data_IF_559499117965
#
_entry.id   IF_559499117965
#
_cell.length_a   1.000
_cell.length_b   1.000
_cell.length_c   1.000
_cell.angle_alpha   90.00
_cell.angle_beta   90.00
_cell.angle_gamma   90.00
#
_symmetry.space_group_name_H-M   'P 1'
#
loop_
_entity.id
_entity.type
_entity.pdbx_description
1 polymer ?
#
# COMPACT_ATOMS: atom_id res chain seq x y z
N UNK A 1 -14.83 -13.30 -10.68
CA UNK A 1 -15.18 -12.22 -10.20
C UNK A 1 -14.74 -12.43 -8.10
N UNK A 2 -15.26 -13.40 -7.55
CA UNK A 2 -14.64 -13.22 -5.74
C UNK A 2 -12.99 -13.50 -6.04
N UNK A 3 -12.36 -14.34 -6.78
CA UNK A 3 -11.44 -14.45 -6.13
C UNK A 3 -10.23 -13.50 -6.42
N UNK A 4 -10.51 -12.22 -7.32
CA UNK A 4 -10.12 -10.86 -7.92
C UNK A 4 -10.29 -10.16 -6.62
N UNK A 5 -11.35 -9.76 -6.63
CA UNK A 5 -11.85 -9.21 -5.24
C UNK A 5 -11.44 -9.45 -3.81
N UNK A 6 -11.48 -10.77 -3.81
CA UNK A 6 -10.62 -11.34 -2.06
C UNK A 6 -8.87 -11.07 -2.64
N UNK A 7 -8.51 -10.76 -3.60
CA UNK A 7 -6.46 -10.77 -3.62
C UNK A 7 -6.47 -9.02 -3.59
N UNK A 8 -8.13 -8.66 -3.94
CA UNK A 8 -7.80 -6.96 -3.74
C UNK A 8 -7.94 -6.61 -2.21
N UNK A 9 -8.57 -7.25 -1.81
CA UNK A 9 -8.78 -6.91 -0.49
C UNK A 9 -7.83 -7.58 0.64
N UNK A 10 -7.46 -8.51 0.21
CA UNK A 10 -6.08 -8.77 0.73
C UNK A 10 -4.99 -8.15 0.70
N UNK A 11 -4.27 -7.52 -0.60
CA UNK A 11 -3.47 -6.26 -0.30
C UNK A 11 -3.83 -5.08 0.09
N UNK A 12 -5.25 -4.77 0.43
CA UNK A 12 -5.75 -3.74 1.05
C UNK A 12 -5.03 -3.39 2.60
N UNK A 13 -5.34 -5.04 3.15
CA UNK A 13 -5.35 -5.33 4.44
C UNK A 13 -3.70 -5.05 4.63
N UNK A 14 -2.65 -5.44 3.83
CA UNK A 14 -1.74 -4.76 4.05
C UNK A 14 -1.16 -3.28 4.09
N UNK A 15 -1.74 -2.91 2.71
CA UNK A 15 -1.32 -1.39 2.49
C UNK A 15 -1.97 -0.65 4.23
N UNK A 16 -3.22 -1.12 4.32
CA UNK A 16 -3.20 -0.06 6.25
C UNK A 16 -2.43 -0.51 6.78
N UNK A 17 -1.58 -1.51 7.03
CA UNK A 17 -0.69 -1.79 7.88
C UNK A 17 0.56 -1.12 7.47
N UNK A 18 0.38 -0.95 6.24
CA UNK A 18 1.99 -0.23 5.65
C UNK A 18 1.34 1.31 6.20
N UNK A 19 0.55 1.67 5.83
CA UNK A 19 0.03 3.08 6.55
C UNK A 19 0.18 3.37 7.29
N UNK A 20 -0.31 2.99 8.32
CA UNK A 20 0.29 2.42 10.09
C UNK A 20 1.56 3.01 9.97
N UNK A 21 2.22 2.12 9.51
CA UNK A 21 3.78 2.60 9.77
C UNK A 21 4.39 3.70 8.81
N UNK A 22 4.18 4.07 8.19
CA UNK A 22 4.39 5.60 7.57
C UNK A 22 3.73 6.37 8.16
N UNK A 23 2.65 6.62 8.69
CA UNK A 23 2.04 7.18 9.94
C UNK A 23 3.27 7.59 11.34
N UNK A 24 3.35 6.28 11.63
CA UNK A 24 4.14 6.61 12.94
C UNK A 24 5.60 7.32 12.27
N UNK A 25 6.15 7.35 11.75
CA UNK A 25 7.32 7.69 10.71
C UNK A 25 7.02 9.21 11.02
N UNK A 26 6.25 9.82 9.88
CA UNK A 26 5.42 11.15 10.17
C UNK A 26 5.76 11.64 11.29
N UNK A 27 4.86 11.27 12.33
CA UNK A 27 5.13 11.47 13.65
C UNK A 27 6.33 11.64 14.33
N UNK A 28 7.32 10.49 14.08
CA UNK A 28 8.26 10.83 14.96
C UNK A 28 9.29 12.05 14.11
N UNK A 29 9.46 12.12 13.04
CA UNK A 29 10.02 13.50 12.06
C UNK A 29 9.21 14.69 12.45
N UNK A 30 7.91 14.45 12.50
CA UNK A 30 7.49 15.79 12.78
C UNK A 30 7.58 16.35 14.60
N UNK A 31 7.90 14.87 15.22
CA UNK A 31 8.46 14.71 16.98
C UNK A 31 9.99 15.67 16.90
N UNK A 32 10.70 15.95 15.63
CA UNK A 32 12.20 16.16 15.73
C UNK A 32 12.54 14.60 15.90
N UNK A 33 12.33 13.30 15.90
CA UNK A 33 12.90 12.00 15.70
C UNK A 33 13.85 12.19 14.52
N UNK A 34 15.28 11.95 14.97
CA UNK A 34 16.13 11.72 13.78
C UNK A 34 15.86 10.14 12.94
N UNK A 35 15.27 9.58 12.33
CA UNK A 35 14.66 8.69 11.85
C UNK A 35 15.68 8.46 10.95
N UNK A 36 16.31 6.80 10.71
CA UNK A 36 17.06 6.69 9.48
C UNK A 36 16.30 6.20 8.14
N UNK A 37 17.29 6.94 7.24
CA UNK A 37 17.01 6.78 5.22
C UNK A 37 16.33 5.50 5.31
N UNK A 38 17.37 4.08 5.91
CA UNK A 38 16.72 2.85 5.71
C UNK A 38 15.03 2.66 6.29
N UNK A 39 14.30 2.97 6.89
CA UNK A 39 13.40 3.10 7.26
C UNK A 39 12.18 3.74 6.74
N UNK A 40 12.73 4.80 5.53
CA UNK A 40 11.93 5.11 4.63
C UNK A 40 12.42 4.17 3.39
N UNK A 41 13.44 3.83 2.83
CA UNK A 41 13.52 2.84 1.98
C UNK A 41 12.87 1.19 1.90
N UNK A 42 12.75 1.06 2.95
CA UNK A 42 12.33 -0.30 3.66
C UNK A 42 10.47 0.01 3.37
N UNK A 43 10.05 0.81 3.97
CA UNK A 43 8.27 1.19 3.52
C UNK A 43 8.01 1.24 2.60
N UNK A 44 9.13 2.17 1.72
CA UNK A 44 8.81 2.46 0.22
C UNK A 44 8.71 0.79 -0.42
N UNK A 45 10.21 0.11 -0.29
CA UNK A 45 9.54 -1.34 -1.00
C UNK A 45 8.80 -1.82 -0.66
N UNK A 46 8.45 -1.57 0.74
CA UNK A 46 7.27 -2.81 0.76
C UNK A 46 5.99 -2.31 0.33
N UNK A 47 6.18 -1.17 0.40
CA UNK A 47 4.44 -0.26 -0.94
C UNK A 47 4.44 -0.41 -2.38
N UNK A 48 5.95 -0.71 -3.00
CA UNK A 48 6.04 -1.21 -4.15
C UNK A 48 5.96 -2.46 -4.60
N UNK A 49 6.18 -3.84 -3.49
CA UNK A 49 5.83 -4.96 -3.38
C UNK A 49 4.10 -4.89 -3.91
N UNK A 50 3.36 -4.14 -2.73
CA UNK A 50 2.02 -4.38 -3.08
C UNK A 50 1.64 -3.64 -4.14
N UNK A 51 2.43 -2.68 -4.87
CA UNK A 51 1.24 -2.19 -6.03
C UNK A 51 1.78 -3.15 -7.11
N UNK A 52 2.80 -4.24 -7.07
CA UNK A 52 3.20 -5.16 -8.52
C UNK A 52 2.53 -6.46 -8.27
N UNK A 53 1.76 -6.39 -6.72
CA UNK A 53 0.79 -7.80 -6.71
C UNK A 53 -0.67 -6.91 -7.25
N UNK A 54 -0.96 -5.79 -6.82
CA UNK A 54 -2.35 -5.01 -7.43
C UNK A 54 -2.23 -5.34 -8.90
N UNK A 55 -0.96 -4.77 -9.91
CA UNK A 55 -0.47 -4.54 -11.02
C UNK A 55 -0.85 -5.97 -11.54
N UNK A 56 -0.49 -7.41 -10.87
CA UNK A 56 -0.59 -8.97 -11.39
C UNK A 56 -2.14 -9.63 -10.76
N UNK A 57 -2.83 -8.47 -10.26
CA UNK A 57 -4.43 -9.27 -10.80
C UNK A 57 -5.22 -8.76 -11.77
N UNK A 58 -5.05 -9.54 -12.60
CA UNK A 58 -6.28 -9.64 -13.52
C UNK A 58 -7.14 -9.71 -13.11
N UNK A 59 -8.15 -7.87 -13.39
CA UNK A 59 -9.69 -7.99 -12.64
C UNK A 59 -10.44 -7.22 -14.17
N UNK A 60 -11.76 -7.78 -14.24
CA UNK A 60 -12.41 -7.22 -15.08
C UNK A 60 -14.17 -6.78 -14.25
N UNK A 61 -14.97 -5.98 -14.70
CA UNK A 61 -16.03 -5.17 -13.85
C UNK A 61 -15.58 -4.55 -12.45
N UNK A 62 -16.35 -4.69 -11.25
CA UNK A 62 -16.17 -4.11 -10.29
C UNK A 62 -15.10 -4.23 -10.07
N UNK A 63 -14.09 -6.04 -10.03
CA UNK A 63 -12.71 -5.48 -9.26
C UNK A 63 -11.45 -4.82 -9.94
N UNK A 64 -11.77 -4.33 -11.39
CA UNK A 64 -11.40 -3.48 -11.83
C UNK A 64 -11.02 -1.95 -11.35
N UNK A 65 -12.07 -1.63 -10.91
CA UNK A 65 -12.69 -0.54 -10.27
C UNK A 65 -11.79 -0.42 -9.03
N UNK A 66 -12.23 -1.35 -7.93
CA UNK A 66 -11.58 -1.56 -6.62
C UNK A 66 -9.74 -1.72 -6.82
N UNK A 67 -9.40 -1.87 -8.51
CA UNK A 67 -7.57 -2.04 -8.07
C UNK A 67 -7.27 -0.98 -8.32
N UNK A 68 -8.35 0.12 -9.22
CA UNK A 68 -7.59 1.25 -9.66
C UNK A 68 -7.89 2.34 -8.22
N UNK A 69 -8.54 2.15 -7.58
CA UNK A 69 -8.80 3.26 -6.26
C UNK A 69 -7.67 2.68 -5.44
N UNK A 70 -7.39 1.01 -5.30
CA UNK A 70 -6.20 1.27 -4.42
C UNK A 70 -4.68 1.90 -5.04
N UNK A 71 -4.91 1.94 -6.58
CA UNK A 71 -3.23 2.28 -7.07
C UNK A 71 -3.36 4.36 -7.05
N UNK A 72 -4.58 4.59 -7.04
CA UNK A 72 -4.70 5.95 -6.45
C UNK A 72 -4.19 6.51 -4.84
N UNK A 73 -4.94 5.90 -4.20
CA UNK A 73 -4.51 5.44 -3.00
C UNK A 73 -2.97 5.42 -2.32
N UNK A 74 -2.32 4.23 -3.31
CA UNK A 74 -1.01 4.18 -2.90
C UNK A 74 0.23 5.34 -3.76
N UNK A 75 -0.55 6.20 -4.26
CA UNK A 75 0.30 7.26 -5.68
C UNK A 75 -0.02 9.08 -4.75
N UNK A 76 -1.23 9.10 -3.79
CA UNK A 76 -1.55 10.15 -3.03
C UNK A 76 -0.69 10.14 -1.52
#
# INVERSE_FOLDING_TARGET
MLKASEAVAGVRAEVDKLAERVSALEVAVDGGTRVSDKEFLMSTELLMRQLLKLDGIEAEGEAKIQRKAEVEYLCC
#
